data_IF_371953302944
#
_entry.id   IF_371953302944
#
_cell.length_a   1.000
_cell.length_b   1.000
_cell.length_c   1.000
_cell.angle_alpha   90.00
_cell.angle_beta   90.00
_cell.angle_gamma   90.00
#
_symmetry.space_group_name_H-M   'P 1'
#
loop_
_entity.id
_entity.type
_entity.pdbx_description
1 polymer ?
#
# COMPACT_ATOMS: atom_id res chain seq x y z
N UNK A 1 3.22 3.13 2.22
CA UNK A 1 4.65 3.30 2.53
C UNK A 1 5.33 3.45 0.81
N UNK A 2 6.49 3.93 0.97
CA UNK A 2 7.75 3.62 0.18
C UNK A 2 8.08 1.97 -0.56
N UNK A 3 8.30 1.74 -1.34
CA UNK A 3 8.80 0.56 -1.48
C UNK A 3 9.93 0.47 -0.89
N UNK A 4 10.38 -0.58 0.13
CA UNK A 4 11.26 -0.91 0.99
C UNK A 4 11.59 -2.06 0.92
N UNK A 5 12.75 -2.36 0.35
CA UNK A 5 13.48 -3.96 0.68
C UNK A 5 13.18 -4.25 2.00
N UNK A 6 13.07 -5.79 2.33
CA UNK A 6 12.81 -6.60 3.06
C UNK A 6 14.63 -6.32 3.57
N UNK A 7 14.84 -6.81 5.01
CA UNK A 7 16.48 -6.53 5.61
C UNK A 7 16.64 -7.97 4.94
N UNK A 8 18.17 -7.31 4.86
CA UNK A 8 18.84 -8.97 4.14
C UNK A 8 19.05 -8.68 2.66
N UNK A 9 18.69 -8.17 2.00
CA UNK A 9 18.07 -7.76 0.77
C UNK A 9 19.40 -7.86 -0.20
N UNK A 10 20.94 -7.21 0.76
CA UNK A 10 21.90 -7.63 -0.44
C UNK A 10 22.73 -9.09 -0.07
N UNK A 11 21.75 -9.85 0.43
CA UNK A 11 22.04 -11.22 0.32
C UNK A 11 21.67 -12.08 -1.01
N UNK A 12 20.98 -11.10 -1.75
CA UNK A 12 20.48 -11.99 -2.93
C UNK A 12 21.82 -12.06 -4.50
N UNK A 13 22.43 -13.09 -4.47
CA UNK A 13 23.59 -13.15 -5.04
C UNK A 13 22.98 -14.07 -6.92
N UNK A 14 22.40 -14.27 -6.75
CA UNK A 14 21.62 -14.65 -8.34
C UNK A 14 20.46 -13.96 -8.85
N UNK A 15 21.15 -13.88 -9.99
CA UNK A 15 19.98 -13.30 -11.22
C UNK A 15 18.38 -13.61 -11.17
N UNK A 16 17.87 -12.31 -10.43
CA UNK A 16 16.54 -12.68 -10.31
C UNK A 16 15.94 -12.09 -11.71
N UNK A 17 14.50 -13.31 -11.90
CA UNK A 17 13.95 -13.33 -13.47
C UNK A 17 14.91 -13.49 -14.32
N UNK A 18 14.31 -12.25 -15.67
CA UNK A 18 15.11 -12.16 -16.37
C UNK A 18 16.29 -11.03 -16.68
N UNK A 19 17.07 -10.51 -15.53
CA UNK A 19 18.23 -10.41 -15.04
C UNK A 19 17.99 -8.65 -14.99
N UNK A 20 16.77 -8.04 -15.51
CA UNK A 20 16.76 -6.90 -15.89
C UNK A 20 16.48 -6.23 -14.49
N UNK A 21 17.02 -4.70 -14.34
CA UNK A 21 16.85 -3.99 -13.33
C UNK A 21 15.40 -3.87 -12.30
N UNK A 22 14.71 -3.70 -12.93
CA UNK A 22 13.09 -3.51 -12.51
C UNK A 22 12.33 -4.99 -12.25
N UNK A 23 13.52 -6.04 -12.80
CA UNK A 23 12.79 -7.16 -11.94
C UNK A 23 13.05 -7.47 -10.65
N UNK A 24 14.26 -7.00 -10.30
CA UNK A 24 15.03 -7.36 -8.90
C UNK A 24 14.00 -6.57 -7.97
N UNK A 25 14.15 -5.41 -8.55
CA UNK A 25 13.41 -4.35 -7.20
C UNK A 25 11.84 -4.77 -7.13
N UNK A 26 11.26 -5.06 -7.90
CA UNK A 26 9.85 -5.30 -8.01
C UNK A 26 9.72 -6.37 -6.73
N UNK A 27 10.29 -7.61 -7.04
CA UNK A 27 11.10 -9.05 -6.58
C UNK A 27 11.15 -9.00 -4.79
N UNK A 28 12.18 -7.64 -4.69
CA UNK A 28 12.41 -7.32 -3.14
C UNK A 28 11.57 -6.35 -2.92
N UNK A 29 10.99 -5.88 -3.45
CA UNK A 29 9.99 -4.53 -2.72
C UNK A 29 8.43 -5.19 -2.52
N UNK A 30 7.79 -5.65 -3.58
CA UNK A 30 6.82 -5.71 -4.03
C UNK A 30 6.27 -4.88 -4.70
N UNK A 31 6.80 -4.27 -5.22
CA UNK A 31 6.39 -3.35 -6.51
C UNK A 31 5.60 -3.46 -7.19
N UNK A 32 4.33 -3.06 -7.87
CA UNK A 32 3.61 -3.35 -9.20
C UNK A 32 4.58 -3.09 -10.42
N UNK A 33 3.67 -3.18 -11.50
CA UNK A 33 4.56 -2.92 -12.60
C UNK A 33 5.13 -1.78 -12.90
N UNK A 34 5.99 -1.58 -13.27
CA UNK A 34 7.21 -0.16 -13.61
C UNK A 34 6.30 0.59 -14.45
N UNK A 35 5.30 -0.12 -15.68
CA UNK A 35 4.54 1.16 -16.31
C UNK A 35 2.95 1.78 -15.19
N UNK A 36 2.76 1.39 -13.97
CA UNK A 36 2.31 2.19 -12.92
C UNK A 36 2.92 2.86 -12.31
N UNK A 37 4.34 3.24 -12.42
CA UNK A 37 4.95 3.68 -11.60
C UNK A 37 5.31 5.34 -11.90
N UNK A 38 5.40 6.31 -10.61
CA UNK A 38 5.18 7.74 -10.86
C UNK A 38 6.36 8.18 -10.44
N UNK A 39 6.71 9.20 -10.37
CA UNK A 39 8.19 10.32 -9.90
C UNK A 39 7.73 10.59 -9.02
N UNK A 40 8.34 10.51 -7.86
CA UNK A 40 8.42 11.21 -6.45
C UNK A 40 9.09 11.93 -6.08
N UNK A 41 9.44 12.34 -4.86
CA UNK A 41 10.42 13.23 -4.71
C UNK A 41 12.09 12.93 -5.43
N UNK A 42 13.03 13.34 -5.14
CA UNK A 42 14.08 13.24 -5.83
C UNK A 42 14.94 12.79 -4.87
N UNK A 43 15.87 11.58 -5.35
CA UNK A 43 16.67 11.61 -4.80
C UNK A 43 17.79 12.51 -3.52
N UNK A 44 18.38 13.27 -4.50
CA UNK A 44 19.31 14.83 -4.17
C UNK A 44 18.42 15.34 -2.73
N UNK A 45 17.05 15.82 -3.21
CA UNK A 45 16.34 16.63 -2.45
C UNK A 45 15.91 15.66 -0.73
N UNK A 46 16.15 14.36 -1.20
CA UNK A 46 16.07 13.75 0.55
C UNK A 46 16.93 13.01 1.09
N UNK A 47 18.08 13.25 0.41
CA UNK A 47 19.47 13.01 1.09
C UNK A 47 19.97 14.62 1.65
N UNK A 48 19.15 15.73 1.40
CA UNK A 48 19.44 16.99 2.22
C UNK A 48 18.92 16.96 3.43
N UNK A 49 17.38 16.08 2.96
CA UNK A 49 16.84 15.83 4.61
C UNK A 49 17.31 14.69 5.23
N UNK A 50 18.36 13.89 5.03
CA UNK A 50 18.24 12.81 5.71
C UNK A 50 16.76 12.09 5.99
N UNK A 51 16.34 11.70 4.78
CA UNK A 51 14.85 11.21 5.03
C UNK A 51 14.93 9.92 3.91
N UNK A 52 15.72 9.25 3.24
CA UNK A 52 15.62 7.82 2.79
C UNK A 52 16.20 7.30 3.30
N UNK A 53 15.29 5.99 3.10
CA UNK A 53 15.96 4.85 4.10
C UNK A 53 16.57 3.31 3.42
N UNK A 54 17.21 2.92 3.52
CA UNK A 54 17.88 1.74 3.44
C UNK A 54 16.38 1.08 2.94
N UNK A 55 17.38 0.45 1.37
CA UNK A 55 16.24 -0.38 1.07
C UNK A 55 14.88 0.12 0.16
N UNK A 56 15.23 1.16 0.03
CA UNK A 56 14.16 2.10 -0.92
C UNK A 56 14.37 1.77 -2.12
N UNK A 57 13.20 1.72 -2.65
CA UNK A 57 12.98 1.51 -4.43
C UNK A 57 13.30 3.12 -5.10
N UNK A 58 14.37 3.22 -5.87
CA UNK A 58 14.61 4.43 -6.40
C UNK A 58 14.60 3.97 -8.01
N UNK A 59 14.26 5.32 -8.83
CA UNK A 59 14.32 4.94 -10.48
C UNK A 59 14.64 5.50 -11.06
N UNK A 60 15.24 5.81 -11.94
CA UNK A 60 15.42 7.19 -13.01
C UNK A 60 13.52 7.23 -13.76
N UNK A 61 13.23 8.75 -13.89
CA UNK A 61 12.11 9.07 -14.72
C UNK A 61 12.29 10.21 -15.72
N UNK A 62 11.38 10.25 -16.55
CA UNK A 62 11.36 11.18 -18.01
C UNK A 62 10.06 11.49 -17.71
N UNK A 63 9.98 12.63 -17.58
CA UNK A 63 8.20 13.12 -17.63
C UNK A 63 7.05 12.71 -16.46
N UNK A 64 7.97 12.20 -15.50
CA UNK A 64 7.09 11.75 -14.12
C UNK A 64 6.40 10.40 -14.34
N UNK A 65 7.44 9.81 -15.40
CA UNK A 65 7.08 8.22 -15.37
C UNK A 65 7.95 7.29 -15.83
N UNK A 66 8.73 5.94 -15.28
CA UNK A 66 9.34 5.06 -15.75
C UNK A 66 9.26 4.42 -17.23
N UNK A 67 10.39 5.39 -18.30
CA UNK A 67 10.26 5.00 -19.62
C UNK A 67 10.20 3.37 -20.07
N UNK A 68 10.67 2.58 -19.76
CA UNK A 68 11.06 0.95 -19.73
C UNK A 68 11.46 0.82 -21.36
N UNK A 69 12.52 1.79 -21.60
CA UNK A 69 13.45 1.68 -22.49
C UNK A 69 14.63 0.50 -22.29
N UNK A 70 14.75 0.25 -23.48
CA UNK A 70 15.91 -1.32 -23.84
C UNK A 70 17.46 -0.42 -22.77
N UNK A 71 17.72 0.89 -22.92
CA UNK A 71 18.94 1.59 -22.43
C UNK A 71 18.66 2.80 -22.00
N UNK A 72 19.25 2.77 -20.92
CA UNK A 72 19.46 3.99 -20.34
C UNK A 72 18.49 4.45 -19.00
N UNK A 73 17.37 3.91 -18.96
CA UNK A 73 16.76 4.21 -17.46
C UNK A 73 17.00 2.88 -16.94
N UNK A 74 16.84 3.27 -15.44
CA UNK A 74 17.57 2.12 -14.32
C UNK A 74 16.98 2.35 -13.18
N UNK A 75 16.59 0.86 -12.05
CA UNK A 75 15.87 0.67 -11.21
C UNK A 75 16.63 0.37 -9.99
N UNK A 76 17.02 0.59 -8.60
CA UNK A 76 17.89 0.27 -7.60
C UNK A 76 17.04 0.20 -6.43
N UNK A 77 17.84 -0.19 -5.65
CA UNK A 77 17.73 0.08 -4.35
C UNK A 77 18.55 0.84 -3.79
N UNK A 78 18.42 1.73 -2.78
CA UNK A 78 19.00 2.62 -2.08
C UNK A 78 19.84 1.98 -1.18
N UNK A 79 21.07 1.90 -1.12
CA UNK A 79 21.63 1.70 0.88
C UNK A 79 22.30 2.99 1.53
N UNK A 80 22.87 3.77 0.97
CA UNK A 80 23.46 5.43 1.73
C UNK A 80 24.02 6.14 1.23
N UNK A 81 23.98 7.21 1.67
CA UNK A 81 24.91 8.34 1.26
C UNK A 81 26.19 8.17 1.26
N UNK A 82 27.19 8.18 0.18
CA UNK A 82 28.57 7.99 0.75
C UNK A 82 28.98 9.52 0.37
N UNK A 83 30.74 9.56 0.55
CA UNK A 83 31.27 11.06 -0.31
C UNK A 83 31.27 10.99 -2.03
N UNK A 84 30.78 12.25 -2.16
CA UNK A 84 30.32 12.27 -3.66
C UNK A 84 29.50 10.81 -4.50
N UNK A 85 28.42 10.61 -3.45
CA UNK A 85 27.54 9.36 -4.38
C UNK A 85 26.50 8.82 -3.50
N UNK A 86 25.95 8.02 -3.69
CA UNK A 86 25.10 7.35 -3.43
C UNK A 86 25.81 5.84 -3.71
N UNK A 87 25.60 4.79 -2.95
CA UNK A 87 25.98 3.36 -2.71
C UNK A 87 24.41 2.99 -3.36
N UNK A 88 24.21 2.04 -4.12
CA UNK A 88 22.90 0.78 -4.92
C UNK A 88 23.11 -0.33 -5.06
N UNK A 89 22.14 -0.98 -4.64
CA UNK A 89 21.83 -1.97 -4.75
C UNK A 89 20.73 -2.44 -6.18
N UNK A 90 21.31 -3.28 -7.08
CA UNK A 90 20.70 -3.52 -8.57
C UNK A 90 21.41 -4.34 -9.38
N UNK A 91 20.89 -5.19 -10.49
CA UNK A 91 20.92 -5.99 -11.11
C UNK A 91 20.93 -5.52 -12.91
N UNK A 92 21.61 -6.10 -13.69
CA UNK A 92 21.02 -5.59 -15.11
C UNK A 92 21.76 -6.80 -16.01
N UNK A 93 21.31 -7.23 -17.42
CA UNK A 93 21.69 -8.08 -18.00
C UNK A 93 22.74 -8.47 -17.88
N UNK A 94 23.11 -9.80 -17.30
CA UNK A 94 24.48 -10.38 -17.92
C UNK A 94 25.65 -10.13 -16.12
N UNK A 95 24.78 -9.36 -15.21
CA UNK A 95 25.01 -8.80 -14.33
C UNK A 95 24.40 -8.85 -13.29
N UNK A 96 25.00 -9.80 -11.84
CA UNK A 96 24.69 -10.29 -10.72
C UNK A 96 24.37 -9.16 -10.00
N UNK A 97 22.79 -9.31 -8.86
CA UNK A 97 22.97 -8.63 -8.11
C UNK A 97 24.06 -8.19 -7.16
N UNK A 98 24.43 -6.68 -6.88
CA UNK A 98 25.46 -6.37 -6.45
C UNK A 98 25.64 -5.07 -5.86
N UNK A 99 26.00 -4.88 -4.91
CA UNK A 99 26.54 -3.53 -4.54
C UNK A 99 27.16 -2.54 -5.59
N UNK A 100 27.42 -1.04 -5.93
CA UNK A 100 27.99 -0.09 -6.11
C UNK A 100 27.34 1.40 -5.76
N UNK A 101 28.59 2.07 -5.80
CA UNK A 101 28.61 3.54 -5.94
C UNK A 101 28.33 3.93 -7.35
N UNK A 102 27.22 4.69 -6.96
CA UNK A 102 27.29 6.24 -8.64
C UNK A 102 27.23 7.70 -8.10
N UNK A 103 28.27 8.56 -8.78
CA UNK A 103 28.60 9.54 -8.21
C UNK A 103 27.86 10.74 -8.35
N UNK A 104 27.88 11.88 -7.92
CA UNK A 104 27.64 12.95 -8.55
C UNK A 104 28.46 13.40 -9.87
N UNK A 105 27.76 14.53 -9.91
CA UNK A 105 28.41 15.55 -10.58
C UNK A 105 28.74 14.62 -12.29
N UNK A 106 28.44 13.98 -12.48
CA UNK A 106 29.45 13.33 -13.49
C UNK A 106 28.04 13.53 -14.95
N UNK A 107 27.64 14.67 -15.37
CA UNK A 107 27.00 14.87 -16.68
C UNK A 107 27.40 14.04 -17.83
N UNK A 108 28.62 13.57 -18.10
CA UNK A 108 28.65 12.64 -18.96
C UNK A 108 28.22 11.06 -19.36
N UNK A 109 27.72 10.69 -17.35
CA UNK A 109 27.55 9.54 -17.87
C UNK A 109 26.13 8.98 -18.00
N UNK A 110 25.70 8.11 -18.47
CA UNK A 110 24.64 7.66 -18.67
C UNK A 110 23.73 7.47 -17.79
N UNK A 111 22.25 8.38 -17.69
CA UNK A 111 21.16 8.44 -16.67
C UNK A 111 21.15 7.67 -15.44
N UNK A 112 21.70 6.00 -15.84
CA UNK A 112 21.88 5.02 -14.75
C UNK A 112 23.19 5.17 -13.36
N UNK A 113 23.71 6.01 -14.23
CA UNK A 113 24.90 6.76 -12.90
C UNK A 113 25.12 7.96 -12.63
N UNK A 114 24.06 8.29 -12.67
CA UNK A 114 23.78 10.06 -12.33
C UNK A 114 22.70 10.11 -11.00
N UNK A 115 22.92 10.07 -9.47
CA UNK A 115 21.89 9.71 -8.60
C UNK A 115 20.92 11.35 -8.68
N UNK A 116 21.56 12.31 -9.41
CA UNK A 116 20.42 13.45 -9.70
C UNK A 116 19.04 13.09 -10.49
N UNK A 117 19.53 11.64 -11.60
CA UNK A 117 18.46 11.37 -12.35
C UNK A 117 17.60 10.75 -11.73
N UNK A 118 17.71 10.36 -10.43
CA UNK A 118 16.93 9.27 -9.41
C UNK A 118 16.11 9.58 -8.65
N UNK A 119 14.45 9.51 -8.54
CA UNK A 119 13.93 9.80 -7.52
C UNK A 119 13.08 8.14 -6.80
N UNK A 120 12.40 8.58 -5.52
CA UNK A 120 11.71 7.62 -5.29
C UNK A 120 10.63 7.35 -6.15
N UNK A 121 9.80 6.06 -5.98
CA UNK A 121 8.34 6.22 -6.22
C UNK A 121 7.33 7.19 -5.49
N UNK A 122 6.74 7.96 -6.00
CA UNK A 122 5.72 8.30 -5.79
C UNK A 122 4.77 6.96 -5.28
N UNK A 123 4.32 7.55 -4.00
CA UNK A 123 2.99 6.81 -3.40
C UNK A 123 2.27 7.72 -4.24
N UNK A 124 1.14 6.98 -4.61
CA UNK A 124 -0.22 7.14 -5.17
C UNK A 124 -0.45 8.03 -3.57
N UNK A 125 -0.22 8.96 -3.07
CA UNK A 125 -1.21 9.79 -2.86
C UNK A 125 -2.47 9.94 -3.46
N UNK A 126 -3.83 9.35 -2.88
CA UNK A 126 -5.07 10.30 -3.69
C UNK A 126 -4.48 11.42 -2.82
N UNK A 127 -4.35 12.46 -3.66
CA UNK A 127 -4.82 14.13 -3.27
C UNK A 127 -6.01 14.15 -3.01
N UNK A 128 -6.30 13.93 -1.81
CA UNK A 128 -7.51 14.52 -1.04
C UNK A 128 -7.15 15.84 -0.84
N UNK A 129 -7.67 16.79 -1.65
CA UNK A 129 -7.36 18.36 -1.41
C UNK A 129 -7.90 18.49 0.23
N UNK A 130 -6.51 18.43 0.89
CA UNK A 130 -6.86 19.07 2.49
C UNK A 130 -7.07 20.43 2.35
N UNK A 131 -8.14 20.50 2.38
CA UNK A 131 -8.29 22.14 3.09
C UNK A 131 -7.80 21.50 4.50
N UNK A 132 -6.91 22.97 4.89
CA UNK A 132 -6.71 23.03 6.48
C UNK A 132 -7.69 22.50 7.27
N UNK A 133 -8.60 21.32 7.79
CA UNK A 133 -8.83 20.60 8.75
C UNK A 133 -8.10 20.49 10.17
N UNK A 134 -8.18 20.97 11.26
CA UNK A 134 -7.40 21.13 12.48
C UNK A 134 -8.06 19.24 13.18
N UNK A 135 -6.56 18.56 13.41
CA UNK A 135 -6.84 17.60 13.92
C UNK A 135 -7.96 17.21 14.66
N UNK A 136 -9.50 17.03 14.48
CA UNK A 136 -10.22 16.16 14.96
C UNK A 136 -9.69 14.93 15.27
N UNK A 137 -10.31 14.27 17.05
CA UNK A 137 -9.91 13.03 17.00
C UNK A 137 -10.10 12.11 15.35
N UNK A 138 -9.54 11.08 15.46
CA UNK A 138 -9.84 10.48 14.39
C UNK A 138 -11.66 9.62 14.13
N UNK A 139 -12.23 10.27 13.20
CA UNK A 139 -13.56 9.53 13.84
C UNK A 139 -13.53 7.89 13.66
N UNK A 140 -14.29 7.19 14.21
CA UNK A 140 -14.21 5.59 14.47
C UNK A 140 -14.24 5.55 12.88
N UNK A 141 -13.92 4.00 12.33
CA UNK A 141 -13.63 3.65 10.99
C UNK A 141 -15.50 3.31 11.26
N UNK A 142 -16.26 3.66 10.21
CA UNK A 142 -18.05 3.17 10.20
C UNK A 142 -18.18 3.48 9.33
N UNK A 143 -19.38 1.94 8.82
CA UNK A 143 -20.32 1.88 7.56
C UNK A 143 -21.17 2.75 7.21
N UNK A 144 -21.11 3.71 6.32
CA UNK A 144 -22.36 4.79 6.33
C UNK A 144 -23.02 4.03 5.90
N UNK A 145 -24.36 4.92 6.69
CA UNK A 145 -25.57 4.32 6.77
C UNK A 145 -26.54 4.66 5.10
N UNK A 146 -26.39 5.05 4.12
CA UNK A 146 -26.84 5.08 3.16
C UNK A 146 -25.70 4.67 1.82
N UNK A 147 -26.18 4.09 1.02
CA UNK A 147 -25.00 3.55 -0.08
C UNK A 147 -24.19 5.04 -1.04
N UNK A 148 -23.24 4.55 -1.17
CA UNK A 148 -22.03 5.95 -1.96
C UNK A 148 -22.89 6.18 -3.37
N UNK A 149 -22.84 7.11 -3.48
CA UNK A 149 -23.65 8.25 -4.18
C UNK A 149 -23.44 8.01 -5.74
N UNK A 150 -22.42 8.03 -5.84
CA UNK A 150 -21.56 6.91 -7.38
C UNK A 150 -22.46 5.73 -7.30
N UNK A 151 -23.18 5.13 -6.96
CA UNK A 151 -23.63 4.07 -7.29
C UNK A 151 -25.69 4.45 -7.87
N UNK A 152 -25.80 5.52 -7.45
CA UNK A 152 -26.88 5.93 -8.10
C UNK A 152 -28.45 5.24 -7.06
N UNK A 153 -27.94 5.37 -6.28
CA UNK A 153 -28.90 4.07 -5.28
C UNK A 153 -29.64 4.81 -4.47
N UNK A 154 -30.51 5.76 -4.36
CA UNK A 154 -30.59 6.72 -3.54
C UNK A 154 -31.71 6.08 -1.71
N UNK A 155 -32.00 5.28 -2.24
CA UNK A 155 -32.97 4.33 -1.38
C UNK A 155 -32.27 3.33 -0.74
N UNK A 156 -30.70 3.10 -1.11
CA UNK A 156 -30.34 1.96 -0.63
C UNK A 156 -29.62 2.42 0.98
N UNK A 157 -30.10 1.28 2.14
CA UNK A 157 -29.31 1.43 3.43
C UNK A 157 -28.57 0.78 3.95
N UNK A 158 -27.65 0.66 4.53
CA UNK A 158 -26.87 -0.50 5.02
C UNK A 158 -27.60 -1.03 6.11
N UNK A 159 -27.87 -2.44 5.66
CA UNK A 159 -28.14 -3.91 5.98
C UNK A 159 -27.67 -4.63 6.55
N UNK A 160 -26.48 -4.78 6.40
CA UNK A 160 -25.33 -5.73 7.24
C UNK A 160 -24.33 -5.69 6.76
N UNK A 161 -23.24 -6.38 7.99
CA UNK A 161 -21.90 -5.85 7.69
C UNK A 161 -21.34 -6.96 7.67
N UNK A 162 -20.11 -7.87 7.00
CA UNK A 162 -19.20 -9.18 7.36
C UNK A 162 -17.47 -8.54 7.06
N UNK A 163 -17.30 -8.46 8.15
CA UNK A 163 -16.04 -8.71 8.92
C UNK A 163 -15.03 -9.69 8.29
N UNK A 164 -13.99 -9.30 7.50
CA UNK A 164 -13.65 -10.47 6.89
C UNK A 164 -12.19 -10.39 7.23
N UNK A 165 -11.34 -11.51 7.51
CA UNK A 165 -10.03 -12.28 7.53
C UNK A 165 -9.14 -12.69 6.77
N UNK A 166 -7.99 -12.31 6.78
CA UNK A 166 -7.33 -13.25 5.50
C UNK A 166 -5.56 -12.80 5.84
N UNK A 167 -5.02 -14.20 5.13
CA UNK A 167 -3.52 -13.98 5.42
C UNK A 167 -2.74 -13.01 4.72
N UNK A 168 -2.22 -12.21 5.15
CA UNK A 168 -1.43 -11.44 4.64
C UNK A 168 -0.27 -11.66 3.09
N UNK A 169 -0.08 -12.60 3.32
CA UNK A 169 1.11 -13.39 2.16
C UNK A 169 0.08 -14.47 1.29
N UNK A 170 -0.56 -14.38 1.01
CA UNK A 170 -1.68 -14.98 0.50
C UNK A 170 -2.32 -13.91 -0.64
N UNK A 171 -2.08 -13.87 -2.20
CA UNK A 171 -2.31 -12.73 -3.10
C UNK A 171 -3.62 -13.42 -3.30
N UNK A 172 -4.95 -12.34 -2.86
CA UNK A 172 -5.93 -12.67 -2.98
C UNK A 172 -6.33 -13.31 -4.53
N UNK A 173 -7.01 -14.49 -4.82
CA UNK A 173 -6.98 -14.71 -5.80
C UNK A 173 -8.69 -14.11 -6.59
N UNK A 174 -8.81 -13.53 -7.78
CA UNK A 174 -9.26 -13.01 -8.08
C UNK A 174 -10.92 -13.71 -8.15
N UNK A 175 -11.67 -13.55 -7.44
CA UNK A 175 -13.10 -14.35 -7.61
C UNK A 175 -13.43 -15.11 -6.35
N UNK A 176 -12.50 -15.53 -5.55
CA UNK A 176 -12.79 -16.00 -4.17
C UNK A 176 -13.35 -14.82 -3.07
N UNK A 177 -14.23 -15.57 -2.36
CA UNK A 177 -14.83 -14.64 -1.31
C UNK A 177 -14.21 -15.20 -0.21
N UNK A 178 -13.48 -13.83 0.02
CA UNK A 178 -12.89 -13.47 1.58
C UNK A 178 -13.58 -14.23 2.96
N UNK A 179 -13.22 -14.87 4.03
CA UNK A 179 -13.15 -15.94 4.76
C UNK A 179 -14.22 -14.51 5.34
N UNK A 180 -15.52 -15.11 5.74
CA UNK A 180 -16.00 -14.18 6.76
C UNK A 180 -15.59 -14.50 8.54
N UNK A 181 -15.46 -13.48 9.11
CA UNK A 181 -14.83 -13.17 10.13
C UNK A 181 -16.11 -13.43 11.41
N UNK A 182 -16.15 -14.95 11.99
CA UNK A 182 -17.59 -14.90 13.40
C UNK A 182 -17.20 -13.74 14.28
N UNK A 183 -18.47 -12.83 14.97
CA UNK A 183 -17.89 -12.34 16.01
C UNK A 183 -17.36 -12.97 17.19
N UNK A 184 -16.80 -12.65 18.10
CA UNK A 184 -16.11 -12.99 19.24
C UNK A 184 -17.48 -13.10 20.06
N UNK A 185 -17.88 -12.17 20.51
CA UNK A 185 -19.01 -11.99 21.34
C UNK A 185 -20.30 -11.41 20.76
N UNK A 186 -21.84 -11.87 20.28
CA UNK A 186 -22.72 -11.61 20.56
C UNK A 186 -23.85 -11.22 21.51
N UNK A 187 -24.64 -10.69 21.51
CA UNK A 187 -25.80 -10.08 22.69
C UNK A 187 -26.85 -9.65 22.47
N UNK A 188 -27.91 -9.86 22.46
CA UNK A 188 -29.46 -8.56 22.49
C UNK A 188 -29.59 -7.90 23.86
N UNK A 189 -29.89 -6.52 23.70
CA UNK A 189 -29.69 -5.47 25.13
C UNK A 189 -31.21 -4.76 24.33
N UNK A 190 -32.65 -4.75 24.91
CA UNK A 190 -33.37 -3.48 24.33
C UNK A 190 -33.75 -3.82 22.86
N UNK A 191 -33.69 -4.95 22.36
CA UNK A 191 -34.21 -5.14 21.22
C UNK A 191 -33.18 -4.72 20.00
N UNK A 192 -32.00 -4.64 20.48
CA UNK A 192 -30.83 -4.47 19.41
C UNK A 192 -29.99 -5.47 19.90
N UNK A 193 -29.35 -5.99 18.42
CA UNK A 193 -28.40 -7.09 18.76
C UNK A 193 -27.20 -6.32 18.41
N UNK A 194 -26.21 -7.14 19.64
CA UNK A 194 -25.12 -6.40 19.55
C UNK A 194 -23.73 -7.58 18.92
N UNK A 195 -22.90 -7.20 18.04
CA UNK A 195 -22.07 -8.40 17.80
C UNK A 195 -20.82 -7.69 17.93
N UNK A 196 -19.31 -7.93 18.66
CA UNK A 196 -18.20 -7.79 18.79
C UNK A 196 -17.11 -8.45 17.96
N UNK A 197 -15.84 -8.03 17.29
CA UNK A 197 -15.00 -8.41 16.98
C UNK A 197 -13.44 -7.94 17.70
N UNK A 198 -12.61 -8.91 17.89
CA UNK A 198 -11.43 -8.11 17.97
C UNK A 198 -10.61 -8.26 16.48
N UNK A 199 -9.63 -7.01 16.57
CA UNK A 199 -9.31 -7.36 15.07
C UNK A 199 -7.41 -6.68 15.44
N UNK A 200 -7.08 -6.56 14.25
CA UNK A 200 -5.33 -6.60 14.08
C UNK A 200 -5.25 -7.57 15.56
N UNK A 201 -5.21 -8.52 15.77
CA UNK A 201 -4.91 -9.02 16.94
C UNK A 201 -3.74 -10.26 17.18
N UNK A 202 -3.66 -10.33 15.60
CA UNK A 202 -2.15 -12.07 14.68
C UNK A 202 -2.03 -10.71 13.67
N UNK A 203 -2.02 -9.20 14.02
CA UNK A 203 -0.78 -8.20 12.95
C UNK A 203 0.40 -8.78 13.37
N UNK A 204 1.29 -8.63 12.24
CA UNK A 204 0.87 -8.70 10.77
C UNK A 204 0.68 -9.63 9.90
N UNK A 205 0.28 -11.06 10.47
CA UNK A 205 0.38 -12.27 9.47
C UNK A 205 -1.29 -12.06 8.81
N UNK A 206 -2.47 -11.62 9.45
CA UNK A 206 -3.68 -11.30 8.62
C UNK A 206 -4.25 -9.79 8.66
N UNK A 207 -4.42 -9.48 7.51
CA UNK A 207 -5.34 -8.32 7.18
C UNK A 207 -6.50 -8.31 7.70
N UNK A 208 -7.49 -7.40 7.80
CA UNK A 208 -8.95 -7.48 8.23
C UNK A 208 -9.74 -6.29 7.32
N UNK A 209 -10.38 -6.31 6.74
CA UNK A 209 -11.62 -5.73 6.26
C UNK A 209 -12.88 -5.52 6.85
N UNK A 210 -13.78 -4.73 6.11
CA UNK A 210 -15.58 -5.11 6.19
C UNK A 210 -15.61 -4.72 5.19
N UNK A 211 -17.31 -5.06 4.80
CA UNK A 211 -18.26 -5.05 3.86
C UNK A 211 -19.53 -4.21 4.06
N UNK A 212 -19.63 -3.46 3.83
CA UNK A 212 -20.80 -2.63 4.23
C UNK A 212 -21.91 -2.99 3.02
N UNK A 213 -22.77 -3.70 3.32
CA UNK A 213 -24.12 -3.93 2.44
C UNK A 213 -25.33 -3.86 2.74
N UNK A 214 -25.47 -3.26 1.76
CA UNK A 214 -26.77 -2.46 1.67
C UNK A 214 -28.06 -3.09 0.64
N UNK A 215 -29.14 -2.68 1.21
CA UNK A 215 -30.05 -3.07 0.47
C UNK A 215 -30.64 -2.64 -0.94
N UNK A 216 -30.93 -3.71 -1.20
CA UNK A 216 -31.29 -3.72 -2.90
C UNK A 216 -30.48 -3.70 -3.46
N UNK A 217 -28.99 -3.79 -3.45
CA UNK A 217 -28.17 -4.35 -4.32
C UNK A 217 -27.01 -5.28 -4.12
N UNK A 218 -26.48 -6.41 -4.77
CA UNK A 218 -25.49 -7.22 -4.61
C UNK A 218 -24.09 -6.29 -4.49
N UNK A 219 -24.18 -4.91 -4.56
CA UNK A 219 -22.65 -4.33 -4.41
C UNK A 219 -22.68 -3.72 -2.78
N UNK A 220 -21.58 -4.09 -2.47
CA UNK A 220 -20.80 -3.69 -0.98
C UNK A 220 -19.69 -2.66 -1.22
N UNK A 221 -19.66 -1.58 -0.19
CA UNK A 221 -18.40 -1.30 0.25
C UNK A 221 -17.34 -1.98 0.91
N UNK A 222 -16.11 -2.35 0.12
CA UNK A 222 -15.29 -2.74 1.15
C UNK A 222 -13.91 -1.99 1.73
N UNK A 223 -14.07 -1.94 2.69
CA UNK A 223 -12.80 -0.89 3.87
C UNK A 223 -11.77 -1.77 4.57
N UNK A 224 -10.73 -1.35 4.08
CA UNK A 224 -9.98 -2.01 4.82
C UNK A 224 -10.22 -1.35 6.68
N UNK A 225 -9.39 -2.22 7.49
CA UNK A 225 -9.46 -1.91 8.95
C UNK A 225 -8.22 -1.99 9.51
N UNK A 226 -6.93 -0.55 8.84
CA UNK A 226 -5.70 -0.63 9.31
C UNK A 226 -5.96 0.05 11.19
N UNK A 227 -5.21 -0.57 12.17
CA UNK A 227 -4.73 -0.31 13.43
C UNK A 227 -6.29 -0.17 13.85
N UNK A 228 -6.97 -0.60 13.75
CA UNK A 228 -8.04 -0.93 15.00
C UNK A 228 -7.82 -2.16 15.38
N UNK A 229 -8.45 -2.01 16.94
CA UNK A 229 -8.35 -3.20 17.93
C UNK A 229 -9.71 -3.72 18.55
N UNK A 230 -10.73 -3.36 17.47
CA UNK A 230 -12.04 -3.67 17.76
C UNK A 230 -13.21 -3.11 16.94
N UNK A 231 -14.14 -4.19 16.66
CA UNK A 231 -15.29 -3.47 15.93
C UNK A 231 -16.50 -4.35 16.38
N UNK A 232 -17.66 -3.22 16.47
CA UNK A 232 -18.77 -3.20 17.07
C UNK A 232 -19.89 -2.92 15.73
N UNK A 233 -20.91 -3.99 15.81
CA UNK A 233 -22.07 -3.98 15.13
C UNK A 233 -23.16 -3.67 15.67
N UNK A 234 -24.28 -2.56 15.76
CA UNK A 234 -25.69 -2.60 16.45
C UNK A 234 -26.66 -2.69 15.56
N UNK A 235 -27.51 -4.06 15.66
CA UNK A 235 -28.54 -4.14 14.93
C UNK A 235 -29.81 -4.09 15.76
N UNK A 236 -30.67 -3.33 15.01
CA UNK A 236 -32.15 -2.82 15.68
C UNK A 236 -32.58 -4.05 15.28
N UNK A 237 -33.63 -4.98 15.73
CA UNK A 237 -34.43 -5.82 15.29
C UNK A 237 -35.39 -4.99 14.40
N UNK A 238 -36.25 -4.50 15.45
CA UNK A 238 -37.42 -3.57 14.73
C UNK A 238 -37.22 -3.09 13.53
N UNK A 239 -36.44 -2.04 13.69
CA UNK A 239 -36.14 -1.39 12.18
C UNK A 239 -35.37 -1.69 11.63
N UNK A 240 -34.71 -2.81 11.77
CA UNK A 240 -33.49 -3.28 10.77
C UNK A 240 -32.49 -2.24 10.98
N UNK A 241 -31.98 -1.30 11.82
CA UNK A 241 -31.33 -0.04 11.37
C UNK A 241 -29.87 -0.65 12.07
N UNK A 242 -28.49 -0.71 11.15
CA UNK A 242 -27.72 -1.59 10.91
C UNK A 242 -26.14 -0.09 11.31
N UNK A 243 -26.08 -0.35 13.01
CA UNK A 243 -24.76 0.86 12.97
C UNK A 243 -23.70 0.01 12.85
N UNK A 244 -22.40 0.25 12.77
CA UNK A 244 -21.03 -0.66 12.51
C UNK A 244 -19.74 0.61 13.04
N UNK A 245 -18.94 0.58 13.92
CA UNK A 245 -17.89 1.02 14.06
C UNK A 245 -16.43 -0.04 14.30
N UNK A 246 -15.65 0.93 14.14
CA UNK A 246 -14.20 0.22 15.06
C UNK A 246 -13.27 1.21 15.48
N UNK A 247 -12.77 1.08 16.45
CA UNK A 247 -11.90 1.92 17.35
C UNK A 247 -10.58 0.96 17.45
#
# INVERSE_FOLDING_TARGET
MPYIASAGYTKQKEIVGNGECVTLVRDLTGARASSLWREGDKVTDLLEKSSIAKGTLIATFVNGRYQNLRHGNHAALFIRQVPGGIEIFDQWRNHKPSARMIHFGRSAAGASNRPELYSVLALLTLAIAATTMQPTAAAPLSCPQAAPLTWNLPAARLDSVRVLSYPANQPQVDGEALPILAPIREWTRAGTLYQRWNINFDAPHYLFQVDCLYAGTARYLRMDLPAVKQCTAAIQQRTKMVRFQCK
#
